data_IF_748236470260
#
_entry.id   IF_748236470260
#
_cell.length_a   1.000
_cell.length_b   1.000
_cell.length_c   1.000
_cell.angle_alpha   90.00
_cell.angle_beta   90.00
_cell.angle_gamma   90.00
#
_symmetry.space_group_name_H-M   'P 1'
#
loop_
_entity.id
_entity.type
_entity.pdbx_description
1 polymer ?
#
# COMPACT_ATOMS: atom_id res chain seq x y z
N UNK A 1 -20.15 8.60 -11.84
CA UNK A 1 -18.24 8.72 -12.12
C UNK A 1 -18.01 8.56 -11.12
N UNK A 2 -18.15 8.90 -9.85
CA UNK A 2 -17.54 8.58 -8.32
C UNK A 2 -17.81 7.47 -7.68
N UNK A 3 -18.32 6.35 -8.94
CA UNK A 3 -18.66 5.03 -8.40
C UNK A 3 -17.38 4.20 -8.89
N UNK A 4 -16.75 4.58 -9.94
CA UNK A 4 -16.10 4.06 -10.51
C UNK A 4 -14.56 3.71 -10.18
N UNK A 5 -14.19 5.60 -9.37
CA UNK A 5 -13.11 4.82 -8.54
C UNK A 5 -12.70 4.62 -7.40
N UNK A 6 -14.25 3.75 -6.87
CA UNK A 6 -14.08 2.97 -5.48
C UNK A 6 -13.66 1.65 -5.81
N UNK A 7 -13.48 1.04 -7.07
CA UNK A 7 -13.35 -0.40 -7.31
C UNK A 7 -12.14 -0.76 -7.56
N UNK A 8 -11.25 0.39 -7.41
CA UNK A 8 -9.61 0.02 -7.54
C UNK A 8 -8.84 0.68 -6.52
N UNK A 9 -9.73 0.81 -5.32
CA UNK A 9 -9.19 2.05 -4.21
C UNK A 9 -8.09 1.16 -3.84
N UNK A 10 -8.01 -0.17 -4.16
CA UNK A 10 -6.31 -0.85 -3.58
C UNK A 10 -5.19 -0.40 -4.57
N UNK A 11 -5.52 -0.28 -5.67
CA UNK A 11 -4.25 0.30 -6.72
C UNK A 11 -4.36 1.69 -6.48
N UNK A 12 -5.35 2.54 -6.00
CA UNK A 12 -5.57 3.99 -5.34
C UNK A 12 -4.90 3.94 -3.99
N UNK A 13 -4.86 2.91 -3.22
CA UNK A 13 -4.83 2.94 -1.76
C UNK A 13 -3.21 2.31 -1.71
N UNK A 14 -2.79 1.77 -2.76
CA UNK A 14 -1.40 1.82 -2.75
C UNK A 14 -0.48 3.11 -3.29
N UNK A 15 -1.27 3.43 -4.48
CA UNK A 15 -0.63 4.56 -4.57
C UNK A 15 -1.21 5.83 -3.33
N UNK A 16 -2.33 6.72 -3.14
CA UNK A 16 -2.61 6.83 -1.61
C UNK A 16 -1.93 6.91 -0.40
N UNK A 17 -1.61 5.15 -0.11
CA UNK A 17 -0.81 4.91 0.79
C UNK A 17 0.71 5.18 0.85
N UNK A 18 1.06 5.29 -0.29
CA UNK A 18 2.62 5.70 -0.98
C UNK A 18 2.49 7.52 -0.23
N UNK A 19 0.76 8.23 -0.75
CA UNK A 19 0.69 9.67 -0.75
C UNK A 19 0.66 9.63 0.75
N UNK A 20 -0.47 8.90 1.46
CA UNK A 20 -1.18 8.79 2.71
C UNK A 20 -0.69 9.16 4.03
N UNK A 21 0.51 8.20 4.30
CA UNK A 21 1.72 8.69 5.01
C UNK A 21 1.92 9.80 5.41
N UNK A 22 1.75 10.95 4.45
CA UNK A 22 2.37 12.18 4.21
C UNK A 22 1.17 12.67 4.03
N UNK A 23 -0.19 12.93 3.83
CA UNK A 23 -0.93 13.85 3.49
C UNK A 23 -1.70 14.45 4.63
N UNK A 24 -0.94 14.47 5.77
CA UNK A 24 -1.63 15.36 6.53
C UNK A 24 -1.07 16.80 7.03
N UNK A 25 0.09 17.60 6.51
CA UNK A 25 0.24 18.57 6.22
C UNK A 25 0.53 19.83 4.67
N UNK A 26 -0.12 19.94 4.33
CA UNK A 26 -0.31 21.07 3.43
C UNK A 26 -1.26 22.47 4.22
N UNK A 27 -0.28 23.34 4.56
CA UNK A 27 0.17 24.58 4.30
C UNK A 27 1.37 25.31 4.72
N UNK A 28 2.13 25.77 3.78
CA UNK A 28 2.51 27.64 3.83
C UNK A 28 3.48 27.55 2.76
N UNK A 29 3.05 28.13 1.76
CA UNK A 29 3.76 29.23 0.68
C UNK A 29 4.84 29.79 1.20
N UNK A 30 6.09 29.83 0.87
CA UNK A 30 6.96 30.93 0.46
C UNK A 30 7.49 30.89 -0.92
N UNK A 31 8.00 31.83 -1.55
CA UNK A 31 8.65 32.01 -3.24
C UNK A 31 10.21 31.81 -2.77
N UNK A 32 11.06 30.32 -3.27
CA UNK A 32 12.61 30.92 -3.30
C UNK A 32 12.37 30.97 -5.04
N UNK A 33 13.38 31.70 -5.65
CA UNK A 33 14.05 31.33 -6.59
C UNK A 33 15.69 30.26 -5.93
N UNK A 34 15.86 29.43 -6.60
CA UNK A 34 17.03 28.40 -6.73
C UNK A 34 17.75 28.63 -8.08
N UNK A 35 19.42 29.06 -7.41
CA UNK A 35 20.14 29.11 -8.59
C UNK A 35 20.99 27.36 -9.32
N UNK A 36 20.81 27.10 -10.41
CA UNK A 36 21.04 25.97 -10.21
C UNK A 36 22.09 26.31 -11.45
N UNK A 37 22.60 24.39 -11.84
CA UNK A 37 23.72 24.48 -12.81
C UNK A 37 22.84 24.01 -14.20
N UNK A 38 23.41 24.15 -14.98
CA UNK A 38 22.92 23.54 -16.30
C UNK A 38 23.35 22.37 -17.05
N UNK A 39 22.70 20.95 -17.04
CA UNK A 39 23.02 20.26 -18.38
C UNK A 39 22.40 19.94 -19.23
N UNK A 40 22.91 20.17 -20.65
CA UNK A 40 22.48 20.65 -21.52
C UNK A 40 21.94 21.95 -21.53
N UNK A 41 20.58 21.69 -22.37
CA UNK A 41 19.30 23.41 -21.92
C UNK A 41 18.87 22.98 -20.89
N UNK A 42 19.16 22.18 -19.43
CA UNK A 42 18.11 21.40 -18.59
C UNK A 42 18.51 22.39 -17.51
N UNK A 43 18.42 22.85 -16.53
CA UNK A 43 18.98 23.55 -15.00
C UNK A 43 19.18 21.80 -14.01
N UNK A 44 19.69 21.59 -13.66
CA UNK A 44 20.47 20.74 -12.88
C UNK A 44 20.18 21.10 -11.00
N UNK A 45 19.45 20.83 -10.34
CA UNK A 45 19.16 21.34 -8.90
C UNK A 45 19.82 20.45 -7.73
N UNK A 46 19.95 19.19 -8.23
CA UNK A 46 20.72 17.98 -7.52
C UNK A 46 21.11 16.64 -8.04
N UNK A 47 21.87 16.30 -7.60
CA UNK A 47 22.85 14.83 -8.19
C UNK A 47 22.53 13.69 -7.31
N UNK A 48 21.87 12.72 -7.37
CA UNK A 48 23.08 11.49 -7.01
C UNK A 48 23.35 10.82 -8.05
N UNK A 49 25.22 10.46 -8.09
CA UNK A 49 25.58 9.35 -8.89
C UNK A 49 25.30 10.12 -10.16
N UNK A 50 24.60 9.35 -11.06
CA UNK A 50 24.48 9.57 -12.33
C UNK A 50 22.73 10.31 -12.84
N UNK A 51 22.27 10.49 -11.25
CA UNK A 51 20.53 10.36 -11.20
C UNK A 51 20.58 12.08 -11.16
N UNK A 52 19.97 12.89 -12.21
CA UNK A 52 20.04 14.56 -12.07
C UNK A 52 18.43 15.23 -11.52
N UNK A 53 18.49 15.61 -11.20
CA UNK A 53 16.90 16.28 -10.53
C UNK A 53 17.23 17.61 -11.05
N UNK A 54 16.33 17.90 -11.97
CA UNK A 54 16.46 18.98 -13.10
C UNK A 54 14.96 20.25 -12.89
N UNK A 55 15.46 21.48 -12.84
CA UNK A 55 14.90 22.50 -12.32
C UNK A 55 13.19 22.87 -13.34
N UNK A 56 13.62 22.40 -14.54
CA UNK A 56 12.70 22.30 -15.29
C UNK A 56 10.78 21.05 -14.77
N UNK A 57 11.49 20.29 -13.82
CA UNK A 57 10.50 19.30 -13.05
C UNK A 57 9.99 20.08 -12.45
N UNK A 58 10.54 21.10 -11.94
CA UNK A 58 10.15 21.72 -10.59
C UNK A 58 9.30 23.24 -11.06
N UNK A 59 9.64 23.79 -11.86
CA UNK A 59 9.30 25.10 -12.36
C UNK A 59 8.22 25.22 -13.63
N UNK A 60 7.11 24.71 -12.92
CA UNK A 60 5.99 25.56 -13.25
C UNK A 60 5.11 26.35 -12.42
N UNK A 61 5.71 26.38 -11.28
CA UNK A 61 4.35 27.51 -10.06
C UNK A 61 4.88 27.28 -8.81
N UNK A 62 5.96 27.43 -8.05
CA UNK A 62 6.64 27.17 -6.45
C UNK A 62 7.15 25.79 -6.11
N UNK A 63 8.72 25.69 -6.02
CA UNK A 63 9.29 24.58 -5.59
C UNK A 63 8.58 24.69 -4.11
N UNK A 64 7.44 23.82 -4.18
CA UNK A 64 7.04 23.50 -2.83
C UNK A 64 8.28 22.16 -2.27
N UNK A 65 8.43 22.48 -0.71
CA UNK A 65 9.30 21.24 -0.13
C UNK A 65 8.43 19.89 -0.49
N UNK A 66 7.69 19.65 -0.49
CA UNK A 66 6.92 18.12 -0.59
C UNK A 66 7.46 17.69 -1.99
N UNK A 67 7.23 18.24 -3.19
CA UNK A 67 7.73 18.09 -4.49
C UNK A 67 9.49 17.62 -4.40
N UNK A 68 9.81 18.56 -3.92
CA UNK A 68 11.57 18.32 -3.75
C UNK A 68 11.61 17.02 -2.66
N UNK A 69 10.96 17.15 -1.52
CA UNK A 69 11.06 15.74 -0.81
C UNK A 69 10.81 14.21 -1.97
N UNK A 70 9.40 14.58 -2.35
CA UNK A 70 8.77 13.46 -3.20
C UNK A 70 9.82 12.62 -4.55
N UNK A 71 11.06 13.65 -5.17
CA UNK A 71 11.96 13.48 -6.09
C UNK A 71 13.26 13.23 -4.95
N UNK A 72 13.36 13.61 -4.21
CA UNK A 72 14.59 13.22 -3.46
C UNK A 72 14.19 11.34 -3.50
N UNK A 73 13.14 11.38 -2.67
CA UNK A 73 12.77 9.79 -2.12
C UNK A 73 12.95 9.39 -3.50
N UNK A 74 12.07 9.06 -4.64
CA UNK A 74 12.48 8.45 -5.60
C UNK A 74 13.59 8.25 -6.25
N UNK A 75 14.62 9.14 -6.31
CA UNK A 75 15.91 9.26 -6.58
C UNK A 75 16.78 8.33 -5.16
N UNK A 76 16.47 8.56 -4.52
CA UNK A 76 17.52 7.41 -3.39
C UNK A 76 16.70 5.76 -3.85
N UNK A 77 15.39 6.07 -4.03
CA UNK A 77 15.27 4.75 -3.91
C UNK A 77 15.68 3.63 -5.45
N UNK A 78 15.88 4.87 -6.45
CA UNK A 78 15.74 4.35 -7.74
C UNK A 78 17.93 3.70 -8.06
N UNK A 79 18.28 4.81 -7.00
CA UNK A 79 20.32 4.71 -6.60
C UNK A 79 20.26 3.22 -5.78
N UNK A 80 19.43 3.29 -5.11
CA UNK A 80 20.07 2.29 -3.89
C UNK A 80 19.17 1.08 -4.13
N UNK A 81 18.29 0.65 -4.81
CA UNK A 81 18.40 -0.50 -5.37
C UNK A 81 17.92 -0.64 -7.02
N UNK A 82 18.77 -2.05 -7.37
CA UNK A 82 19.28 -2.17 -9.04
C UNK A 82 17.42 -2.81 -9.18
N UNK A 83 17.18 -2.52 -10.64
CA UNK A 83 16.20 -3.36 -11.31
C UNK A 83 16.21 -4.21 -11.80
N UNK A 84 16.39 -5.34 -11.11
CA UNK A 84 15.75 -6.98 -11.26
C UNK A 84 15.12 -7.28 -12.20
N UNK A 85 14.85 -8.51 -12.93
CA UNK A 85 13.62 -9.30 -13.54
C UNK A 85 12.70 -9.03 -12.95
N UNK A 86 12.47 -9.80 -11.97
CA UNK A 86 11.50 -9.58 -10.85
C UNK A 86 11.15 -8.64 -10.49
N UNK A 87 11.75 -7.19 -10.30
CA UNK A 87 11.02 -6.12 -10.41
C UNK A 87 10.24 -5.46 -11.50
N UNK A 88 10.90 -5.82 -12.80
CA UNK A 88 10.19 -5.54 -13.74
C UNK A 88 9.06 -6.50 -14.17
N UNK A 89 8.64 -7.74 -14.00
CA UNK A 89 7.85 -8.13 -14.54
C UNK A 89 6.92 -8.05 -13.10
N UNK A 90 7.05 -7.69 -11.96
CA UNK A 90 6.12 -7.26 -10.98
C UNK A 90 5.43 -5.66 -11.14
N UNK A 91 6.47 -4.89 -12.27
CA UNK A 91 6.22 -3.28 -11.90
C UNK A 91 4.97 -3.79 -13.71
N UNK A 92 5.44 -3.99 -14.67
CA UNK A 92 5.09 -4.24 -15.72
C UNK A 92 3.49 -4.88 -15.38
N UNK A 93 2.98 -5.77 -14.49
CA UNK A 93 1.53 -6.06 -14.15
C UNK A 93 0.95 -5.61 -13.41
N UNK A 94 1.74 -4.37 -12.92
CA UNK A 94 1.50 -3.00 -11.83
C UNK A 94 0.80 -1.95 -12.56
N UNK A 95 1.79 -2.08 -13.87
CA UNK A 95 1.59 -0.64 -15.42
C UNK A 95 0.09 -1.63 -15.88
N UNK A 96 -0.06 -2.38 -16.08
CA UNK A 96 -1.37 -3.51 -17.11
C UNK A 96 -2.19 -3.28 -16.18
N UNK A 97 -2.04 -3.28 -14.95
CA UNK A 97 -3.55 -2.77 -14.17
C UNK A 97 -4.19 -1.80 -14.24
N UNK A 98 -3.02 -0.70 -13.78
CA UNK A 98 -3.34 0.83 -13.83
C UNK A 98 -4.01 1.18 -15.10
N UNK A 99 -3.05 0.85 -16.53
CA UNK A 99 -3.54 0.78 -17.97
C UNK A 99 -5.18 0.47 -17.84
N UNK A 100 -5.03 -0.54 -18.17
CA UNK A 100 -6.30 -1.91 -17.54
C UNK A 100 -7.58 -0.84 -17.37
N UNK A 101 -7.50 0.19 -16.04
CA UNK A 101 -8.67 0.36 -15.24
C UNK A 101 -8.93 2.07 -16.01
N UNK A 102 -7.93 2.73 -16.31
CA UNK A 102 -7.76 3.76 -16.82
C UNK A 102 -8.57 3.69 -18.16
N UNK A 103 -7.75 3.32 -19.03
CA UNK A 103 -8.01 2.89 -20.57
C UNK A 103 -9.33 2.64 -21.02
N UNK A 104 -9.47 1.40 -20.13
CA UNK A 104 -11.21 0.90 -20.58
C UNK A 104 -11.83 1.76 -20.05
N UNK A 105 -12.23 3.13 -19.81
CA UNK A 105 -12.91 4.22 -18.97
C UNK A 105 -12.75 5.19 -20.17
N UNK A 106 -11.96 5.73 -21.00
CA UNK A 106 -11.49 6.77 -21.99
C UNK A 106 -10.55 6.99 -21.75
N UNK A 107 -9.64 6.86 -23.01
CA UNK A 107 -8.07 7.21 -23.04
C UNK A 107 -7.75 9.04 -23.03
N UNK A 108 -8.89 9.82 -22.93
CA UNK A 108 -9.03 11.05 -22.50
C UNK A 108 -9.15 11.21 -20.87
N UNK A 109 -9.96 10.40 -20.48
CA UNK A 109 -10.53 10.47 -19.18
C UNK A 109 -9.64 11.56 -18.35
N UNK A 110 -10.22 12.02 -17.31
CA UNK A 110 -9.84 13.41 -16.62
C UNK A 110 -9.01 12.73 -15.76
N UNK A 111 -9.50 11.73 -14.75
CA UNK A 111 -8.97 10.53 -13.97
C UNK A 111 -6.90 10.28 -14.69
N UNK A 112 -7.29 10.17 -15.61
CA UNK A 112 -5.56 9.61 -16.18
C UNK A 112 -5.04 10.71 -16.51
N UNK A 113 -5.27 12.13 -16.66
CA UNK A 113 -4.78 12.85 -16.88
C UNK A 113 -4.14 13.66 -15.31
N UNK A 114 -5.21 13.57 -14.63
CA UNK A 114 -4.72 13.86 -13.41
C UNK A 114 -4.07 12.85 -12.47
N UNK A 115 -3.82 11.57 -12.64
CA UNK A 115 -2.57 10.65 -12.51
C UNK A 115 -1.15 11.51 -13.18
N UNK A 116 -1.23 11.13 -14.31
CA UNK A 116 -0.12 11.36 -14.80
C UNK A 116 0.54 13.09 -14.22
N UNK A 117 -0.29 13.75 -14.20
CA UNK A 117 -0.45 15.29 -13.32
C UNK A 117 1.11 14.85 -12.42
N UNK A 118 -0.09 14.08 -11.44
CA UNK A 118 0.63 13.61 -10.05
C UNK A 118 1.89 13.27 -10.26
N UNK A 119 1.92 11.88 -11.03
CA UNK A 119 3.48 11.37 -11.01
C UNK A 119 4.49 12.13 -11.78
N UNK A 120 3.92 13.39 -12.69
CA UNK A 120 5.12 14.13 -12.91
C UNK A 120 5.33 15.19 -11.70
N UNK A 121 4.77 15.01 -10.83
CA UNK A 121 5.30 16.06 -8.81
C UNK A 121 6.20 15.09 -8.59
N UNK A 122 6.40 13.58 -8.63
CA UNK A 122 7.54 13.34 -8.16
C UNK A 122 8.38 12.30 -8.76
N UNK A 123 8.82 13.02 -10.37
CA UNK A 123 9.62 12.74 -11.27
C UNK A 123 9.57 12.30 -12.12
N UNK A 124 8.51 11.50 -12.03
CA UNK A 124 7.81 10.44 -13.39
C UNK A 124 7.11 11.50 -14.73
N UNK A 125 7.69 10.71 -15.83
CA UNK A 125 7.73 12.83 -16.87
C UNK A 125 7.71 11.60 -18.24
N UNK A 126 7.12 11.88 -19.12
CA UNK A 126 6.71 11.44 -20.42
C UNK A 126 6.11 9.57 -20.66
N UNK A 127 6.12 9.16 -21.32
CA UNK A 127 4.92 8.07 -22.00
C UNK A 127 5.13 6.98 -20.66
N UNK A 128 6.56 6.87 -20.36
CA UNK A 128 7.18 5.71 -19.39
C UNK A 128 6.52 6.02 -18.00
N UNK A 129 6.08 7.14 -17.52
CA UNK A 129 5.63 7.82 -16.13
C UNK A 129 5.33 6.55 -15.34
N UNK A 130 4.06 6.02 -15.72
CA UNK A 130 3.24 4.90 -14.89
C UNK A 130 4.72 3.64 -14.64
N UNK A 131 5.05 3.13 -15.97
CA UNK A 131 6.06 2.16 -15.66
C UNK A 131 7.11 2.31 -14.73
N UNK A 132 7.78 3.75 -14.97
CA UNK A 132 8.89 4.14 -14.30
C UNK A 132 8.54 3.89 -12.59
N UNK A 133 7.01 4.67 -12.20
CA UNK A 133 6.76 4.32 -11.04
C UNK A 133 6.36 3.20 -10.85
N UNK A 134 5.77 2.24 -11.19
CA UNK A 134 5.52 1.05 -10.98
C UNK A 134 6.86 0.59 -10.26
N UNK A 135 8.44 0.62 -11.03
CA UNK A 135 9.46 0.17 -11.08
C UNK A 135 10.02 0.81 -9.60
N UNK A 136 9.65 2.17 -9.47
CA UNK A 136 10.33 2.34 -8.35
C UNK A 136 9.19 2.31 -7.26
N UNK A 137 8.26 1.81 -7.05
CA UNK A 137 7.39 1.23 -5.86
C UNK A 137 7.55 -0.71 -5.63
N UNK A 138 8.03 -1.20 -6.74
CA UNK A 138 8.64 -2.30 -6.69
C UNK A 138 9.88 -1.83 -5.93
N UNK A 139 10.65 -1.33 -6.02
CA UNK A 139 12.06 -1.65 -5.63
C UNK A 139 12.09 -0.89 -4.58
N UNK A 140 11.06 -0.12 -3.91
CA UNK A 140 10.96 0.43 -2.47
C UNK A 140 10.11 -0.78 -1.46
N UNK A 141 9.16 -1.41 -2.20
CA UNK A 141 9.30 -2.74 -1.59
C UNK A 141 10.27 -3.39 -1.04
N UNK A 142 11.24 -3.91 -2.10
CA UNK A 142 12.43 -4.40 -2.08
C UNK A 142 13.12 -3.96 -0.53
N UNK A 143 13.58 -2.99 -0.51
CA UNK A 143 14.09 -2.14 0.49
C UNK A 143 13.47 -1.72 2.12
N UNK A 144 12.38 -1.95 2.13
CA UNK A 144 11.71 -1.92 3.03
C UNK A 144 11.57 -3.26 3.72
N UNK A 145 11.43 -4.17 2.66
CA UNK A 145 11.38 -5.79 3.25
C UNK A 145 13.19 -6.09 3.71
N UNK A 146 14.10 -5.68 3.24
CA UNK A 146 15.40 -5.72 3.46
C UNK A 146 15.71 -5.39 4.36
N UNK A 147 15.16 -3.83 4.86
CA UNK A 147 15.38 -3.23 6.56
C UNK A 147 14.84 -3.92 6.94
N UNK A 148 13.27 -4.09 7.30
CA UNK A 148 12.44 -4.59 8.16
C UNK A 148 13.20 -6.42 8.84
N UNK A 149 13.74 -7.40 7.37
CA UNK A 149 14.50 -8.32 8.08
C UNK A 149 15.79 -8.27 8.71
N UNK A 150 16.25 -7.00 8.46
CA UNK A 150 17.48 -6.58 9.14
C UNK A 150 17.19 -6.17 10.66
N UNK A 151 16.23 -5.39 10.99
CA UNK A 151 15.82 -4.63 12.21
C UNK A 151 14.56 -5.55 12.82
N UNK A 152 13.95 -6.70 12.53
CA UNK A 152 12.79 -7.56 12.53
C UNK A 152 12.27 -7.62 14.14
N UNK A 153 13.08 -7.65 15.30
CA UNK A 153 13.09 -8.17 16.45
C UNK A 153 12.67 -6.79 17.27
N UNK A 154 12.88 -5.61 16.58
CA UNK A 154 12.42 -4.14 17.22
C UNK A 154 11.66 -3.69 16.26
N UNK A 155 11.14 -4.33 15.79
CA UNK A 155 9.85 -3.70 14.95
C UNK A 155 8.42 -4.33 14.65
N UNK A 156 8.68 -5.87 15.16
CA UNK A 156 7.53 -6.55 14.81
C UNK A 156 6.98 -6.34 16.34
N UNK A 157 7.02 -5.81 17.47
CA UNK A 157 7.02 -5.71 18.87
C UNK A 157 5.05 -4.95 18.51
N UNK A 158 5.41 -4.04 17.24
CA UNK A 158 3.89 -3.19 17.12
C UNK A 158 3.09 -3.76 16.07
N UNK A 159 3.35 -4.53 15.74
CA UNK A 159 2.41 -5.28 14.52
C UNK A 159 2.00 -6.98 15.15
N UNK A 160 2.78 -6.97 15.99
CA UNK A 160 1.94 -8.58 17.14
C UNK A 160 1.02 -7.62 17.64
N UNK A 161 1.11 -6.82 18.51
CA UNK A 161 -0.06 -6.31 19.21
C UNK A 161 -1.50 -6.46 18.06
N UNK A 162 -1.17 -6.78 17.55
CA UNK A 162 -2.57 -6.39 16.34
C UNK A 162 -3.00 -7.80 15.65
N UNK A 163 -2.33 -8.83 16.12
CA UNK A 163 -2.50 -10.08 15.86
C UNK A 163 -3.20 -10.27 14.39
N UNK A 164 -2.11 -10.33 13.45
CA UNK A 164 -2.22 -10.26 12.15
C UNK A 164 -1.92 -11.63 11.06
N UNK A 165 -3.15 -11.74 10.45
CA UNK A 165 -3.00 -13.52 9.47
C UNK A 165 -3.55 -12.89 8.11
N UNK A 166 -3.15 -13.88 7.90
CA UNK A 166 -3.26 -14.25 6.17
C UNK A 166 -4.19 -15.21 5.96
N UNK A 167 -5.21 -14.73 5.40
CA UNK A 167 -7.14 -15.20 5.10
C UNK A 167 -6.77 -15.57 3.52
N UNK A 168 -7.89 -16.80 3.45
CA UNK A 168 -8.14 -16.76 2.21
C UNK A 168 -10.03 -16.65 2.28
N UNK A 169 -10.66 -16.22 1.08
CA UNK A 169 -11.98 -15.86 1.57
C UNK A 169 -12.40 -16.84 0.32
N UNK A 170 -13.90 -17.37 0.70
CA UNK A 170 -14.96 -17.21 -0.56
C UNK A 170 -16.34 -17.02 -0.27
N UNK A 171 -16.79 -15.91 -1.34
CA UNK A 171 -17.92 -14.93 -0.74
C UNK A 171 -18.94 -15.87 -2.39
N UNK A 172 -20.33 -16.16 -2.01
CA UNK A 172 -21.30 -16.40 -2.30
C UNK A 172 -22.39 -15.42 -2.63
N UNK A 173 -22.42 -14.87 -3.80
CA UNK A 173 -23.62 -13.56 -3.36
C UNK A 173 -25.07 -14.52 -3.42
N UNK A 174 -26.26 -14.20 -2.77
CA UNK A 174 -27.62 -14.66 -2.25
C UNK A 174 -28.18 -14.29 -3.56
N UNK A 175 -28.74 -15.61 -3.99
CA UNK A 175 -29.51 -15.73 -5.02
C UNK A 175 -30.86 -16.11 -4.69
N UNK A 176 -31.92 -15.69 -5.42
CA UNK A 176 -33.72 -16.53 -5.15
C UNK A 176 -32.93 -18.02 -5.64
N UNK A 177 -31.98 -18.09 -6.75
CA UNK A 177 -32.11 -19.59 -7.57
C UNK A 177 -31.11 -18.92 -7.80
N UNK A 178 -30.08 -19.85 -6.77
CA UNK A 178 -28.92 -19.62 -7.74
C UNK A 178 -28.24 -21.15 -8.51
N UNK A 179 -27.11 -21.26 -8.95
CA UNK A 179 -26.83 -22.20 -9.77
C UNK A 179 -25.99 -23.30 -8.77
N UNK A 180 -26.44 -24.83 -9.14
CA UNK A 180 -26.06 -25.80 -8.24
C UNK A 180 -24.67 -25.22 -7.79
N UNK A 181 -23.86 -24.96 -8.36
CA UNK A 181 -22.10 -24.42 -8.30
C UNK A 181 -21.95 -23.54 -7.53
N UNK A 182 -23.36 -22.70 -7.45
CA UNK A 182 -23.46 -21.53 -5.98
C UNK A 182 -24.07 -21.95 -4.94
N UNK A 183 -24.07 -23.12 -4.69
CA UNK A 183 -25.08 -23.66 -3.43
C UNK A 183 -23.83 -23.68 -2.10
N UNK A 184 -23.92 -23.39 -1.02
CA UNK A 184 -23.12 -23.49 0.39
C UNK A 184 -22.78 -24.81 0.47
N UNK A 185 -24.18 -25.56 -0.40
CA UNK A 185 -23.90 -27.14 0.38
C UNK A 185 -23.02 -28.04 -1.11
N UNK A 186 -22.79 -27.43 -2.40
CA UNK A 186 -21.86 -27.76 -3.00
C UNK A 186 -20.53 -27.41 -2.70
N UNK A 187 -20.31 -25.98 -2.32
CA UNK A 187 -19.02 -25.54 -1.89
C UNK A 187 -17.90 -25.99 -0.81
N UNK A 188 -19.12 -26.60 0.07
CA UNK A 188 -18.58 -27.03 1.28
C UNK A 188 -18.01 -28.47 0.88
N UNK A 189 -18.83 -29.37 -0.03
CA UNK A 189 -18.25 -30.49 -0.54
C UNK A 189 -16.99 -30.63 -1.27
N UNK A 190 -16.60 -29.61 -1.96
CA UNK A 190 -15.33 -28.95 -3.08
C UNK A 190 -14.31 -28.82 -1.55
N UNK A 191 -14.41 -28.06 -0.47
CA UNK A 191 -13.62 -27.36 0.17
C UNK A 191 -13.17 -29.05 0.93
N UNK A 192 -13.99 -30.07 1.33
CA UNK A 192 -14.08 -31.34 1.69
C UNK A 192 -13.29 -32.39 0.53
N UNK A 193 -13.66 -32.00 -0.12
CA UNK A 193 -12.60 -33.00 -1.62
C UNK A 193 -11.08 -32.21 -1.94
N UNK A 194 -11.44 -31.29 -2.21
CA UNK A 194 -9.62 -30.05 -2.88
C UNK A 194 -8.77 -29.39 -1.73
N UNK A 195 -9.98 -29.20 -0.71
CA UNK A 195 -9.64 -28.45 0.49
C UNK A 195 -9.73 -26.94 -0.01
N UNK A 196 -9.43 -25.78 1.30
CA UNK A 196 -10.00 -24.50 1.03
C UNK A 196 -9.38 -23.42 -0.12
N UNK A 197 -8.20 -24.01 0.23
CA UNK A 197 -7.52 -22.80 -1.18
C UNK A 197 -7.90 -23.49 -2.62
N UNK A 198 -7.78 -24.49 -3.21
CA UNK A 198 -8.23 -24.87 -4.15
C UNK A 198 -9.74 -24.41 -4.83
N UNK A 199 -9.94 -24.16 -3.48
CA UNK A 199 -11.54 -24.07 -3.64
C UNK A 199 -11.96 -22.22 -3.55
N UNK A 200 -11.06 -21.60 -2.75
CA UNK A 200 -11.18 -20.22 -2.94
C UNK A 200 -10.23 -19.99 -4.01
N UNK A 201 -9.81 -20.41 -4.78
CA UNK A 201 -9.34 -20.09 -6.35
C UNK A 201 -10.20 -20.00 -7.13
N UNK A 202 -11.02 -21.48 -6.89
CA UNK A 202 -12.51 -21.30 -8.12
C UNK A 202 -13.47 -20.33 -8.15
N UNK A 203 -13.47 -19.93 -6.99
CA UNK A 203 -14.46 -19.26 -6.79
C UNK A 203 -13.97 -17.53 -6.29
N UNK A 204 -12.83 -17.21 -6.81
CA UNK A 204 -11.87 -15.88 -6.48
C UNK A 204 -12.82 -14.94 -7.37
N UNK A 205 -13.38 -15.26 -8.23
CA UNK A 205 -13.72 -13.99 -9.25
C UNK A 205 -14.96 -13.22 -8.81
N UNK A 206 -15.69 -13.73 -7.69
CA UNK A 206 -16.77 -13.12 -6.87
C UNK A 206 -15.94 -12.04 -6.14
N UNK A 207 -14.96 -12.62 -5.26
CA UNK A 207 -14.12 -11.15 -4.03
C UNK A 207 -13.22 -10.39 -4.87
N UNK A 208 -13.10 -11.14 -5.90
CA UNK A 208 -11.76 -10.56 -7.05
C UNK A 208 -12.72 -9.33 -7.66
N UNK A 209 -13.68 -9.12 -8.08
CA UNK A 209 -14.83 -7.81 -8.26
C UNK A 209 -15.27 -7.08 -7.21
N UNK A 210 -14.99 -7.99 -6.17
CA UNK A 210 -14.96 -6.80 -5.08
C UNK A 210 -14.27 -5.93 -4.42
N UNK A 211 -12.85 -6.25 -5.45
CA UNK A 211 -11.82 -6.23 -4.91
C UNK A 211 -10.76 -6.17 -4.13
N UNK A 212 -11.38 -7.45 -3.29
CA UNK A 212 -10.95 -7.79 -1.86
C UNK A 212 -9.91 -8.64 -1.71
N UNK A 213 -9.73 -9.85 -2.60
CA UNK A 213 -8.67 -10.51 -2.85
C UNK A 213 -7.79 -11.09 -4.43
N UNK A 214 -6.70 -11.44 -4.53
CA UNK A 214 -6.81 -12.05 -5.49
C UNK A 214 -7.15 -13.00 -6.05
N UNK A 215 -7.04 -13.17 -7.70
CA UNK A 215 -7.03 -14.29 -8.41
C UNK A 215 -7.28 -15.63 -7.70
N UNK A 216 -6.41 -15.46 -6.59
CA UNK A 216 -6.46 -17.01 -5.86
C UNK A 216 -7.61 -17.54 -4.85
N UNK A 217 -8.43 -16.41 -4.31
CA UNK A 217 -9.05 -16.21 -3.38
C UNK A 217 -8.63 -15.42 -2.19
N UNK A 218 -7.06 -14.89 -2.23
CA UNK A 218 -6.36 -14.60 -1.18
C UNK A 218 -6.56 -13.29 -0.85
N UNK A 219 -6.68 -12.77 0.66
CA UNK A 219 -7.02 -11.49 0.82
C UNK A 219 -5.51 -10.88 1.25
N UNK A 220 -4.69 -11.89 1.91
CA UNK A 220 -2.91 -11.83 2.30
C UNK A 220 -2.93 -11.12 3.40
N UNK A 221 -3.57 -10.40 3.84
CA UNK A 221 -3.59 -9.59 5.83
C UNK A 221 -4.86 -8.98 6.06
N UNK A 222 -4.59 -9.73 7.40
CA UNK A 222 -6.05 -8.77 7.72
C UNK A 222 -5.67 -8.64 9.36
N UNK A 223 -6.34 -7.56 10.42
CA UNK A 223 -5.63 -7.70 11.68
C UNK A 223 -6.93 -6.85 12.54
N UNK A 224 -6.71 -6.57 13.96
CA UNK A 224 -7.41 -6.22 15.13
C UNK A 224 -8.06 -4.85 14.40
N UNK A 225 -7.46 -3.97 13.46
CA UNK A 225 -7.73 -2.77 13.36
C UNK A 225 -8.80 -2.46 12.53
N UNK A 226 -9.24 -3.92 11.49
CA UNK A 226 -10.23 -4.06 10.54
C UNK A 226 -11.50 -4.45 11.16
N UNK A 227 -11.94 -4.35 12.57
CA UNK A 227 -12.74 -5.05 13.17
C UNK A 227 -13.83 -4.19 13.65
N UNK A 228 -13.37 -3.27 13.17
CA UNK A 228 -14.75 -2.11 13.06
C UNK A 228 -15.06 -1.35 11.33
N UNK A 229 -14.82 -2.10 10.28
CA UNK A 229 -14.75 -1.87 8.88
C UNK A 229 -16.11 -2.17 8.44
N UNK A 230 -17.27 -1.33 8.02
CA UNK A 230 -18.06 -1.43 7.09
C UNK A 230 -18.07 -2.19 5.69
N UNK A 231 -18.77 -2.76 5.65
CA UNK A 231 -18.73 -3.18 4.23
C UNK A 231 -19.52 -2.66 3.37
N UNK A 232 -18.67 -1.95 2.49
CA UNK A 232 -19.34 -1.18 1.50
C UNK A 232 -19.14 -2.35 0.13
N UNK A 233 -19.36 -2.42 -0.58
CA UNK A 233 -19.53 -2.99 -2.37
C UNK A 233 -17.57 -2.09 -2.82
N UNK A 234 -17.35 -1.00 -2.28
CA UNK A 234 -16.45 0.11 -2.20
C UNK A 234 -15.27 -0.02 -1.93
N UNK A 235 -15.17 -0.70 -0.42
CA UNK A 235 -14.41 -0.63 0.35
C UNK A 235 -13.50 -1.85 -0.60
N UNK A 236 -11.98 -1.69 -0.12
CA UNK A 236 -11.29 -3.27 -0.29
C UNK A 236 -11.17 -3.74 0.87
N UNK A 237 -11.74 -3.80 2.02
CA UNK A 237 -12.19 -3.89 3.32
C UNK A 237 -12.69 -4.87 3.36
N UNK A 238 -12.39 -6.27 4.05
CA UNK A 238 -13.29 -7.43 4.63
C UNK A 238 -13.90 -6.96 5.64
N UNK A 239 -15.35 -7.35 5.58
CA UNK A 239 -16.65 -6.39 6.67
C UNK A 239 -15.81 -7.02 8.00
N UNK A 240 -15.73 -5.89 9.12
CA UNK A 240 -15.73 -6.13 10.57
C UNK A 240 -16.45 -7.51 11.03
N UNK A 241 -17.39 -7.73 10.85
CA UNK A 241 -17.95 -9.26 11.46
C UNK A 241 -16.82 -10.32 10.84
N UNK A 242 -16.27 -10.70 9.66
CA UNK A 242 -15.83 -11.93 9.09
C UNK A 242 -14.05 -11.18 10.21
N UNK A 243 -13.87 -10.07 10.34
CA UNK A 243 -12.24 -10.04 10.76
C UNK A 243 -12.55 -10.26 11.88
N UNK A 244 -13.59 -10.18 13.45
CA UNK A 244 -13.71 -10.52 14.57
C UNK A 244 -13.69 -12.09 14.44
N UNK A 245 -14.58 -12.60 13.76
CA UNK A 245 -14.66 -14.31 13.57
C UNK A 245 -13.17 -14.63 13.69
N UNK A 246 -12.49 -14.37 12.33
CA UNK A 246 -10.60 -14.45 12.05
C UNK A 246 -10.39 -14.61 13.08
N UNK A 247 -10.15 -13.22 14.36
CA UNK A 247 -9.29 -12.59 15.22
C UNK A 247 -9.24 -14.23 16.35
N UNK A 248 -10.22 -14.80 16.08
CA UNK A 248 -10.20 -15.88 17.18
C UNK A 248 -9.73 -17.43 16.57
N UNK A 249 -9.63 -17.22 15.44
CA UNK A 249 -9.41 -18.97 14.66
C UNK A 249 -7.58 -18.53 14.80
N UNK A 250 -7.53 -20.16 14.75
CA UNK A 250 -5.61 -20.46 15.02
C UNK A 250 -5.51 -20.64 13.24
N UNK A 251 -3.90 -20.88 13.42
CA UNK A 251 -3.57 -21.04 11.33
C UNK A 251 -4.66 -22.15 11.30
N UNK A 252 -4.95 -23.06 9.68
CA UNK A 252 -5.10 -24.39 9.59
C UNK A 252 -6.76 -23.99 9.81
N UNK A 253 -7.66 -22.96 10.79
CA UNK A 253 -8.59 -23.18 11.32
C UNK A 253 -9.87 -22.62 9.76
N UNK A 254 -10.70 -23.04 9.67
CA UNK A 254 -11.54 -22.47 8.54
C UNK A 254 -13.07 -21.97 9.00
N UNK A 255 -14.04 -21.01 8.63
CA UNK A 255 -15.53 -20.81 9.58
C UNK A 255 -15.98 -22.50 9.42
N UNK A 256 -16.56 -22.70 10.52
CA UNK A 256 -17.53 -24.22 10.65
C UNK A 256 -18.94 -23.57 9.47
N UNK A 257 -19.32 -22.29 9.99
CA UNK A 257 -20.93 -21.95 9.35
C UNK A 257 -20.47 -20.98 7.97
N UNK A 258 -21.79 -20.61 7.42
CA UNK A 258 -20.84 -19.48 6.28
C UNK A 258 -21.93 -18.56 7.27
N UNK A 259 -21.13 -17.15 7.04
CA UNK A 259 -21.42 -15.79 7.64
C UNK A 259 -22.06 -15.15 6.46
N UNK A 260 -23.46 -14.78 6.61
CA UNK A 260 -23.78 -13.58 5.65
C UNK A 260 -23.55 -12.01 5.94
N UNK A 261 -23.17 -11.34 4.97
CA UNK A 261 -22.98 -10.14 5.28
C UNK A 261 -23.62 -9.41 4.16
N UNK A 262 -24.27 -8.10 4.52
CA UNK A 262 -24.77 -7.03 3.70
C UNK A 262 -24.15 -6.11 3.69
N UNK A 263 -23.61 -5.75 1.45
CA UNK A 263 -23.03 -4.66 1.84
C UNK A 263 -24.02 -2.97 1.93
N UNK A 264 -23.52 -1.99 1.51
CA UNK A 264 -24.09 -0.75 1.83
C UNK A 264 -25.47 -0.71 0.20
N UNK A 265 -25.25 -1.61 0.05
CA UNK A 265 -26.26 -1.32 -1.73
C UNK A 265 -27.46 -2.74 -1.17
N UNK A 266 -27.51 -3.51 0.00
CA UNK A 266 -28.31 -4.41 0.02
C UNK A 266 -27.64 -5.78 -0.47
N UNK A 267 -26.81 -5.88 -1.41
CA UNK A 267 -26.42 -7.11 -1.40
C UNK A 267 -26.07 -8.00 -0.60
N UNK A 268 -26.63 -9.48 -0.13
CA UNK A 268 -26.24 -10.12 0.71
C UNK A 268 -25.28 -10.73 0.64
N UNK A 269 -24.07 -11.55 0.63
CA UNK A 269 -23.14 -12.23 0.60
C UNK A 269 -22.94 -13.65 1.69
N UNK A 270 -22.68 -14.91 1.45
CA UNK A 270 -22.26 -15.75 2.46
C UNK A 270 -20.27 -16.27 1.88
N UNK A 271 -19.96 -15.79 3.52
CA UNK A 271 -19.12 -15.97 3.36
C UNK A 271 -17.91 -17.25 4.25
N UNK A 272 -17.11 -17.45 4.29
CA UNK A 272 -15.92 -18.63 4.23
C UNK A 272 -14.73 -17.83 4.36
N UNK A 273 -14.25 -17.79 5.53
CA UNK A 273 -12.73 -17.50 6.11
C UNK A 273 -11.80 -19.31 6.30
N UNK A 274 -10.26 -18.97 5.75
CA UNK A 274 -10.23 -19.58 6.18
C UNK A 274 -8.49 -19.46 6.77
N UNK A 275 -7.67 -19.09 7.43
CA UNK A 275 -6.51 -18.68 8.14
C UNK A 275 -5.37 -19.42 7.57
N UNK A 276 -4.42 -18.92 6.88
CA UNK A 276 -3.49 -19.34 6.09
C UNK A 276 -2.22 -19.23 7.09
N UNK A 277 -1.73 -18.23 7.39
CA UNK A 277 -0.62 -17.79 8.28
C UNK A 277 -0.85 -16.89 9.44
N UNK A 278 -0.50 -16.83 10.35
CA UNK A 278 -0.26 -15.83 11.71
C UNK A 278 1.56 -15.60 11.81
N UNK A 279 2.26 -16.68 11.39
CA UNK A 279 3.40 -16.11 11.81
C UNK A 279 4.04 -15.22 10.90
N UNK A 280 4.13 -13.52 11.23
CA UNK A 280 4.73 -12.65 10.92
C UNK A 280 6.06 -12.55 9.45
N UNK A 281 6.68 -13.07 10.03
CA UNK A 281 8.19 -13.54 9.84
C UNK A 281 7.50 -14.53 8.44
N UNK A 282 6.62 -15.49 8.71
CA UNK A 282 6.55 -16.23 7.44
C UNK A 282 5.59 -15.15 6.32
N UNK A 283 5.13 -14.60 6.92
CA UNK A 283 4.14 -13.76 6.17
C UNK A 283 5.24 -12.21 5.22
N UNK A 284 5.79 -12.08 5.72
CA UNK A 284 7.03 -11.46 5.47
C UNK A 284 7.86 -11.99 4.19
N UNK A 285 7.73 -13.06 4.28
CA UNK A 285 8.80 -14.25 3.63
C UNK A 285 7.52 -15.10 2.78
N UNK A 286 6.88 -14.59 2.19
CA UNK A 286 5.74 -15.65 1.50
C UNK A 286 6.21 -15.26 0.23
N UNK A 287 5.81 -16.62 -0.42
CA UNK A 287 5.65 -16.81 -2.21
C UNK A 287 4.70 -15.61 -2.91
N UNK A 288 3.76 -14.89 -2.55
CA UNK A 288 2.76 -14.64 -2.91
C UNK A 288 2.97 -13.16 -2.37
N UNK A 289 3.19 -11.92 -3.27
CA UNK A 289 3.38 -11.30 -3.23
C UNK A 289 2.33 -9.75 -2.55
N UNK A 290 1.05 -10.44 -2.65
CA UNK A 290 -0.05 -9.74 -1.99
C UNK A 290 0.28 -9.63 -0.09
N UNK A 291 0.62 -10.96 0.17
CA UNK A 291 0.71 -11.02 1.34
C UNK A 291 1.84 -10.38 2.22
N UNK A 292 3.17 -10.57 1.03
CA UNK A 292 4.26 -9.16 0.96
C UNK A 292 4.44 -8.05 1.11
N UNK A 293 3.57 -7.62 0.38
CA UNK A 293 3.48 -6.06 0.52
C UNK A 293 2.24 -5.70 1.38
N UNK A 294 1.34 -6.21 1.64
CA UNK A 294 0.54 -6.23 2.79
C UNK A 294 0.69 -6.13 4.47
N UNK A 295 2.22 -7.09 4.57
CA UNK A 295 2.52 -7.64 5.61
C UNK A 295 3.89 -6.28 5.85
N UNK A 296 4.74 -5.59 4.60
CA UNK A 296 5.43 -4.83 4.50
C UNK A 296 4.52 -3.39 5.43
N UNK A 297 3.69 -3.33 4.61
CA UNK A 297 2.59 -1.82 4.73
C UNK A 297 2.28 -2.12 6.33
N UNK A 298 2.04 -2.88 7.18
CA UNK A 298 1.37 -3.32 8.53
C UNK A 298 2.83 -3.00 9.12
N UNK A 299 3.58 -3.01 8.92
CA UNK A 299 5.25 -2.55 9.38
C UNK A 299 5.37 -1.26 9.50
N UNK A 300 5.02 -0.76 8.19
CA UNK A 300 5.36 0.86 8.24
C UNK A 300 4.11 2.05 8.70
N UNK A 301 3.24 1.06 8.71
CA UNK A 301 1.90 1.91 9.47
C UNK A 301 1.91 2.11 10.93
N UNK A 302 2.21 0.91 11.82
CA UNK A 302 2.47 0.46 12.60
C UNK A 302 3.55 1.26 13.65
N UNK A 303 5.20 1.58 12.58
CA UNK A 303 6.28 2.34 13.03
C UNK A 303 6.41 3.66 12.32
N UNK A 304 5.82 4.82 12.88
CA UNK A 304 5.40 5.94 12.42
C UNK A 304 7.33 6.67 12.12
N UNK A 305 7.72 6.14 12.64
CA UNK A 305 9.15 6.33 11.83
C UNK A 305 10.06 6.20 10.91
N UNK A 306 9.28 4.59 11.06
CA UNK A 306 10.26 3.79 10.10
C UNK A 306 10.54 4.10 8.27
N UNK A 307 9.34 4.77 7.65
CA UNK A 307 9.56 4.97 6.38
C UNK A 307 10.61 6.22 6.40
N UNK A 308 11.09 6.79 7.36
CA UNK A 308 12.27 7.88 7.29
C UNK A 308 13.03 7.12 7.27
N UNK A 309 13.53 6.08 8.53
CA UNK A 309 14.55 5.72 9.10
C UNK A 309 15.06 5.03 7.65
N UNK A 310 14.38 4.40 7.06
CA UNK A 310 14.78 3.44 5.94
C UNK A 310 14.94 4.52 5.13
N UNK A 311 14.17 5.75 4.85
CA UNK A 311 14.76 6.67 3.51
C UNK A 311 16.72 7.27 4.03
N UNK A 312 16.49 7.10 4.95
CA UNK A 312 17.99 7.98 5.67
C UNK A 312 19.05 6.98 5.77
N UNK A 313 18.63 5.48 5.72
CA UNK A 313 19.71 4.41 6.12
C UNK A 313 20.38 4.03 4.91
N UNK A 314 19.48 4.42 3.55
CA UNK A 314 19.54 4.09 2.35
C UNK A 314 20.60 5.40 1.83
N UNK A 315 20.13 6.37 2.02
CA UNK A 315 20.54 7.76 1.76
C UNK A 315 21.97 8.03 1.76
N UNK A 316 22.07 7.45 3.45
CA UNK A 316 23.27 7.57 4.25
C UNK A 316 24.26 6.79 3.53
N UNK A 317 24.25 5.88 2.34
CA UNK A 317 24.60 5.30 1.84
C UNK A 317 25.47 5.41 -0.01
N UNK A 318 24.91 6.38 0.01
CA UNK A 318 25.15 6.92 -1.35
C UNK A 318 26.04 8.52 -1.42
N UNK A 319 26.66 8.56 -1.68
CA UNK A 319 27.17 10.00 -2.30
C UNK A 319 26.60 10.99 -2.85
N UNK A 320 25.61 11.86 -2.03
CA UNK A 320 24.63 12.74 -2.74
C UNK A 320 25.37 14.06 -2.42
N UNK A 321 25.39 14.55 -3.73
CA UNK A 321 26.04 15.67 -4.42
C UNK A 321 24.64 16.65 -4.58
N UNK A 322 24.40 17.81 -3.70
CA UNK A 322 23.71 18.85 -3.82
C UNK A 322 24.45 19.97 -4.47
N UNK A 323 24.03 20.67 -5.13
CA UNK A 323 24.46 21.72 -6.49
C UNK A 323 23.59 22.74 -5.78
N UNK A 324 22.46 23.20 -4.98
CA UNK A 324 21.94 23.79 -4.68
C UNK A 324 22.27 23.89 -2.99
N UNK A 325 22.30 25.02 -2.63
CA UNK A 325 22.79 24.69 -0.97
C UNK A 325 21.21 24.99 -0.47
N UNK A 326 20.22 25.80 -1.22
CA UNK A 326 18.63 25.88 -0.89
C UNK A 326 17.83 24.35 -0.48
N UNK A 327 18.75 23.97 -2.12
CA UNK A 327 17.84 22.18 -1.76
C UNK A 327 18.10 21.80 -0.48
N UNK A 328 19.32 21.69 -0.33
CA UNK A 328 19.67 20.50 0.73
C UNK A 328 18.73 21.11 1.80
N UNK A 329 18.88 22.65 2.22
CA UNK A 329 18.38 23.03 3.45
C UNK A 329 16.94 22.60 3.26
N UNK A 330 16.15 22.89 2.31
CA UNK A 330 14.95 22.46 2.10
C UNK A 330 14.73 21.26 2.60
N UNK A 331 15.12 20.14 1.96
CA UNK A 331 15.37 18.92 2.06
C UNK A 331 15.39 18.29 3.37
N UNK A 332 16.33 18.77 3.94
CA UNK A 332 17.28 18.43 5.23
C UNK A 332 15.46 19.14 5.97
N UNK A 333 15.62 20.02 6.35
CA UNK A 333 13.93 20.38 7.15
C UNK A 333 13.06 19.98 7.13
N UNK A 334 12.15 19.44 5.84
CA UNK A 334 11.39 19.07 5.64
C UNK A 334 11.54 17.52 6.12
N UNK A 335 12.73 16.86 6.14
CA UNK A 335 12.77 15.58 6.51
C UNK A 335 12.71 15.34 8.21
N UNK A 336 13.36 16.80 8.83
CA UNK A 336 13.44 16.87 10.08
C UNK A 336 11.73 17.04 10.70
N UNK A 337 11.18 17.75 10.12
CA UNK A 337 9.55 18.20 10.20
C UNK A 337 8.79 16.90 10.14
N UNK A 338 9.10 15.91 9.49
CA UNK A 338 8.36 14.75 9.39
C UNK A 338 8.66 13.90 10.72
N UNK A 339 10.05 13.64 10.36
CA UNK A 339 10.36 13.04 11.75
C UNK A 339 9.62 13.19 13.06
N UNK A 340 9.91 14.37 13.48
CA UNK A 340 9.29 15.22 14.54
C UNK A 340 7.98 15.06 14.80
N UNK A 341 6.85 15.35 13.88
CA UNK A 341 5.55 14.99 13.49
C UNK A 341 5.37 13.34 13.70
N UNK A 342 6.41 12.24 13.10
CA UNK A 342 6.03 10.99 13.05
C UNK A 342 6.37 10.59 14.59
N UNK A 343 7.16 10.94 15.25
CA UNK A 343 7.44 11.08 16.96
C UNK A 343 6.34 11.24 17.43
N UNK A 344 5.80 12.34 17.57
CA UNK A 344 4.47 13.27 18.10
C UNK A 344 3.21 12.59 17.81
N UNK A 345 3.04 11.39 16.68
CA UNK A 345 2.19 11.17 16.68
C UNK A 345 2.36 9.39 17.63
N UNK A 346 3.38 8.89 17.06
CA UNK A 346 3.50 7.85 17.84
C UNK A 346 3.51 8.13 19.69
N UNK A 347 3.97 8.66 20.40
CA UNK A 347 3.94 9.18 21.96
C UNK A 347 2.45 9.62 22.03
N UNK A 348 1.91 9.79 21.09
CA UNK A 348 -0.12 10.55 21.64
C UNK A 348 -0.77 9.10 21.19
N UNK A 349 -0.07 8.30 20.74
CA UNK A 349 -1.13 6.76 20.49
C UNK A 349 -0.52 5.75 21.34
N UNK A 350 0.69 6.02 22.11
CA UNK A 350 0.91 5.24 23.57
C UNK A 350 0.28 5.96 24.32
N UNK A 351 0.13 7.27 24.67
CA UNK A 351 -0.88 7.84 25.75
C UNK A 351 -2.23 7.38 25.66
N UNK A 352 -2.49 7.87 24.74
CA UNK A 352 -4.29 6.64 24.56
C UNK A 352 -4.56 5.44 24.86
N UNK A 353 -3.11 4.73 24.19
CA UNK A 353 -3.07 3.24 24.45
C UNK A 353 -3.13 3.02 25.96
N UNK A 354 -2.26 3.37 26.93
CA UNK A 354 -2.80 3.29 28.54
C UNK A 354 -3.55 4.15 29.09
N UNK A 355 -4.23 5.11 28.51
CA UNK A 355 -5.37 5.66 29.21
C UNK A 355 -6.63 4.41 28.83
N UNK A 356 -7.03 3.56 27.78
CA UNK A 356 -7.52 2.88 27.99
C UNK A 356 -7.43 1.53 28.75
N UNK A 357 -6.13 0.92 28.89
CA UNK A 357 -6.03 -0.04 29.34
C UNK A 357 -6.69 0.14 30.50
N UNK A 358 -6.26 1.90 31.51
CA UNK A 358 -6.64 2.35 33.10
C UNK A 358 -8.18 2.04 33.15
N UNK A 359 -8.74 2.77 32.21
CA UNK A 359 -10.16 2.45 32.05
C UNK A 359 -10.81 1.07 32.13
N UNK A 360 -10.03 0.32 31.89
CA UNK A 360 -10.66 -1.35 31.59
C UNK A 360 -10.61 -1.89 33.03
N UNK A 361 -9.66 -1.76 33.49
CA UNK A 361 -9.09 -2.37 34.74
C UNK A 361 -9.64 -1.39 36.05
N UNK A 362 -10.43 -0.82 35.81
CA UNK A 362 -11.62 0.05 37.17
C UNK A 362 -12.71 -0.29 36.82
#
# INVERSE_FOLDING_TARGET
MLEKIKENLFLLLIALFMVGSIGIYIFSANQYKVNSLTSGDKDVIASIDKLKIYADNLYKDKLDSDTLYWQYRTAVINESQETTKEIKSSAKKMTNNIDSYYRQQNPNDENYVALRKQLSTFGFTGENAINDYAITVKKETELNKKYITKHYDKLVKNVEKKSPKSIYLIFLQQEETPAKENTKAYVNKLIKKNGFKDTAEKYASVTANLGLTNNKGLYGYTDKDEESNDFTQKSSTIPGEIVKQVMEMKKGESFDEWTSVTDSSGNTYFVKAYVDETNIKKMLNSDDETVVDKTISSFVNNNNTLSSDILDHYASKLEITYKDKKAKKEITKYLKEMRKNAKEMEEQSNEQGNEQATEQAN
#
